data_IF_059392554392
#
_entry.id   IF_059392554392
#
_cell.length_a   1.000
_cell.length_b   1.000
_cell.length_c   1.000
_cell.angle_alpha   90.00
_cell.angle_beta   90.00
_cell.angle_gamma   90.00
#
_symmetry.space_group_name_H-M   'P 1'
#
loop_
_entity.id
_entity.type
_entity.pdbx_description
1 polymer ?
#
# COMPACT_ATOMS: atom_id res chain seq x y z
N UNK A 1 16.19 11.14 -32.84
CA UNK A 1 17.16 10.57 -33.64
C UNK A 1 18.16 9.53 -33.22
N UNK A 2 18.56 8.69 -34.69
CA UNK A 2 18.88 6.92 -34.18
C UNK A 2 18.10 5.99 -33.33
N UNK A 3 17.54 5.17 -34.61
CA UNK A 3 17.05 4.06 -34.71
C UNK A 3 17.98 2.73 -33.63
N UNK A 4 17.68 1.93 -33.00
CA UNK A 4 17.68 0.63 -33.26
C UNK A 4 16.11 -0.26 -33.07
N UNK A 5 16.06 -0.80 -34.54
CA UNK A 5 15.25 -2.12 -34.64
C UNK A 5 15.41 -3.11 -34.45
N UNK A 6 14.48 -4.12 -33.49
CA UNK A 6 14.71 -5.59 -33.24
C UNK A 6 13.40 -5.85 -33.86
N UNK A 7 13.50 -6.69 -35.08
CA UNK A 7 12.31 -7.95 -35.48
C UNK A 7 12.87 -8.99 -34.51
N UNK A 8 11.23 -9.58 -33.86
CA UNK A 8 11.82 -11.39 -33.66
C UNK A 8 10.46 -11.66 -33.76
N UNK A 9 10.24 -11.96 -35.05
CA UNK A 9 8.53 -12.79 -35.34
C UNK A 9 9.00 -14.56 -35.13
N UNK A 10 7.86 -14.92 -34.03
CA UNK A 10 7.89 -16.19 -34.13
C UNK A 10 7.28 -16.98 -34.87
N UNK A 11 8.07 -18.71 -35.31
CA UNK A 11 7.28 -19.59 -36.00
C UNK A 11 7.93 -20.91 -35.74
N UNK A 12 6.86 -21.89 -35.02
CA UNK A 12 7.25 -23.25 -34.94
C UNK A 12 6.41 -23.98 -34.22
N UNK A 13 5.34 -24.28 -35.54
CA UNK A 13 4.06 -25.31 -34.83
C UNK A 13 4.95 -26.36 -35.86
N UNK A 14 4.89 -27.62 -35.70
CA UNK A 14 4.51 -28.46 -36.67
C UNK A 14 4.50 -29.83 -35.66
N UNK A 15 3.64 -31.00 -35.99
CA UNK A 15 2.70 -32.09 -35.61
C UNK A 15 3.52 -33.17 -35.93
N UNK A 16 4.01 -33.95 -34.72
CA UNK A 16 3.80 -35.64 -35.02
C UNK A 16 4.35 -36.13 -36.86
N UNK A 17 5.19 -37.07 -36.05
CA UNK A 17 5.21 -38.82 -36.60
C UNK A 17 5.58 -39.93 -35.43
N UNK A 18 4.46 -40.96 -35.42
CA UNK A 18 5.48 -41.99 -34.68
C UNK A 18 5.99 -43.41 -35.39
N UNK A 19 6.17 -44.83 -34.74
CA UNK A 19 6.83 -45.50 -35.49
C UNK A 19 8.33 -45.24 -35.05
N UNK A 20 9.08 -46.12 -34.80
CA UNK A 20 9.04 -47.80 -34.02
C UNK A 20 9.78 -48.59 -33.96
N UNK A 21 10.16 -49.64 -32.73
CA UNK A 21 10.96 -50.94 -32.76
C UNK A 21 12.33 -50.99 -33.01
N UNK A 22 13.25 -51.26 -31.85
CA UNK A 22 14.31 -52.24 -31.61
C UNK A 22 14.50 -52.43 -30.15
N UNK A 23 13.90 -53.84 -30.26
CA UNK A 23 14.40 -54.55 -28.64
C UNK A 23 15.49 -55.35 -29.38
N UNK A 24 16.72 -55.23 -28.53
CA UNK A 24 18.27 -56.14 -28.54
C UNK A 24 18.30 -55.90 -27.09
N UNK A 25 18.71 -56.90 -26.29
CA UNK A 25 19.32 -57.56 -25.15
C UNK A 25 20.92 -57.79 -25.35
N UNK A 26 21.61 -57.37 -24.32
CA UNK A 26 22.32 -57.77 -23.81
C UNK A 26 22.89 -57.53 -22.99
N UNK A 27 23.20 -58.63 -21.64
CA UNK A 27 24.15 -58.51 -20.45
C UNK A 27 25.06 -57.45 -21.07
N UNK A 28 25.53 -56.76 -20.03
CA UNK A 28 26.65 -56.51 -19.67
C UNK A 28 27.16 -55.95 -18.21
N UNK A 29 28.04 -57.14 -17.44
CA UNK A 29 28.58 -56.99 -15.97
C UNK A 29 28.98 -55.86 -15.17
N UNK A 30 28.09 -55.30 -13.90
CA UNK A 30 29.15 -55.67 -12.91
C UNK A 30 30.95 -54.96 -12.75
N UNK A 31 30.72 -53.37 -12.74
CA UNK A 31 31.90 -52.80 -12.32
C UNK A 31 31.62 -51.65 -11.20
N UNK A 32 31.78 -52.43 -10.12
CA UNK A 32 31.93 -51.63 -9.02
C UNK A 32 32.53 -50.17 -9.10
N UNK A 33 32.07 -49.07 -9.15
CA UNK A 33 32.65 -47.97 -8.82
C UNK A 33 32.06 -47.76 -7.60
N UNK A 34 31.57 -47.93 -6.30
CA UNK A 34 30.98 -47.87 -5.04
C UNK A 34 32.09 -45.92 -5.16
N UNK A 35 31.30 -45.12 -5.95
CA UNK A 35 31.88 -43.37 -5.24
C UNK A 35 31.05 -43.68 -3.83
N UNK A 36 32.14 -43.49 -2.88
CA UNK A 36 31.61 -43.28 -1.29
C UNK A 36 30.82 -41.80 -1.36
N UNK A 37 29.56 -41.68 -1.17
CA UNK A 37 29.02 -40.79 -0.57
C UNK A 37 29.55 -40.68 0.83
N UNK A 38 30.36 -40.12 0.19
CA UNK A 38 30.66 -38.79 1.73
C UNK A 38 29.66 -38.00 1.93
N UNK A 39 28.66 -38.97 2.96
CA UNK A 39 27.76 -38.30 3.67
C UNK A 39 28.44 -36.85 4.03
N UNK A 40 27.87 -35.75 3.85
CA UNK A 40 28.51 -34.42 3.63
C UNK A 40 27.90 -33.99 5.55
N UNK A 41 28.84 -33.99 6.22
CA UNK A 41 28.03 -33.99 8.08
C UNK A 41 27.09 -32.89 8.00
N UNK A 42 25.96 -33.67 8.85
CA UNK A 42 25.23 -31.83 8.73
C UNK A 42 25.68 -30.92 9.44
N UNK A 43 25.23 -29.69 9.20
CA UNK A 43 25.78 -28.69 9.30
C UNK A 43 24.83 -27.92 10.31
N UNK A 44 25.28 -27.59 11.55
CA UNK A 44 24.15 -26.77 12.77
C UNK A 44 23.70 -25.34 12.03
N UNK A 45 23.39 -24.58 13.42
CA UNK A 45 22.72 -23.48 12.87
C UNK A 45 23.31 -22.30 12.35
N UNK A 46 24.36 -22.09 13.11
CA UNK A 46 26.23 -21.00 12.94
C UNK A 46 26.43 -21.58 11.30
N UNK A 47 26.54 -22.85 11.33
CA UNK A 47 27.50 -23.12 9.82
C UNK A 47 26.46 -22.45 8.74
N UNK A 48 25.19 -22.76 8.84
CA UNK A 48 23.80 -22.32 7.60
C UNK A 48 23.88 -20.54 7.40
N UNK A 49 23.60 -20.34 8.83
CA UNK A 49 23.94 -18.92 9.11
C UNK A 49 24.94 -18.73 7.94
N UNK A 50 26.05 -18.60 8.35
CA UNK A 50 27.87 -18.46 7.95
C UNK A 50 27.84 -18.69 6.54
N UNK A 51 27.26 -19.92 5.86
CA UNK A 51 27.34 -20.28 4.57
C UNK A 51 26.42 -19.26 3.36
N UNK A 52 25.25 -18.67 4.29
CA UNK A 52 24.32 -18.15 3.91
C UNK A 52 24.90 -16.21 3.47
N UNK A 53 25.59 -16.02 4.83
CA UNK A 53 26.17 -14.52 5.15
C UNK A 53 27.00 -14.58 3.77
N UNK A 54 27.81 -15.39 3.94
CA UNK A 54 29.45 -15.20 3.29
C UNK A 54 28.90 -15.41 1.44
N UNK A 55 27.36 -15.84 1.30
CA UNK A 55 27.12 -15.98 -0.29
C UNK A 55 26.29 -14.64 -0.11
N UNK A 56 25.92 -14.04 0.84
CA UNK A 56 25.16 -12.52 0.26
C UNK A 56 26.24 -11.39 -0.19
N UNK A 57 27.47 -12.10 0.66
CA UNK A 57 28.47 -11.11 0.92
C UNK A 57 29.12 -11.10 -0.87
N UNK A 58 29.62 -12.38 -1.06
CA UNK A 58 29.98 -12.56 -2.29
C UNK A 58 29.46 -13.57 -3.36
N UNK A 59 27.80 -13.31 -3.82
CA UNK A 59 27.40 -13.99 -5.14
C UNK A 59 28.31 -14.91 -5.89
N UNK A 60 29.07 -13.96 -6.00
CA UNK A 60 29.66 -15.02 -7.17
C UNK A 60 30.60 -16.73 -6.81
N UNK A 61 30.46 -16.61 -5.74
CA UNK A 61 30.88 -17.45 -5.03
C UNK A 61 29.92 -18.09 -4.66
N UNK A 62 28.32 -18.07 -4.36
CA UNK A 62 28.02 -18.78 -4.50
C UNK A 62 27.42 -20.29 -4.73
N UNK A 63 27.64 -20.55 -5.76
CA UNK A 63 27.65 -21.67 -5.76
C UNK A 63 29.03 -22.75 -5.00
N UNK A 64 29.75 -22.56 -4.69
CA UNK A 64 30.56 -23.18 -3.93
C UNK A 64 30.12 -23.22 -2.42
N UNK A 65 29.30 -22.24 -1.89
CA UNK A 65 28.63 -22.15 -0.69
C UNK A 65 27.19 -23.20 -0.86
N UNK A 66 26.55 -22.97 -1.57
CA UNK A 66 25.39 -24.02 -1.89
C UNK A 66 25.93 -25.28 -2.07
N UNK A 67 26.86 -25.68 -2.41
CA UNK A 67 27.62 -26.96 -2.42
C UNK A 67 28.09 -27.47 -1.12
N UNK A 68 28.77 -26.79 -0.18
CA UNK A 68 28.85 -27.13 1.20
C UNK A 68 27.61 -27.48 2.15
N UNK A 69 26.43 -27.07 1.52
CA UNK A 69 25.44 -27.46 2.01
C UNK A 69 25.25 -29.11 1.53
N UNK A 70 24.25 -29.89 2.88
CA UNK A 70 24.01 -31.27 2.59
C UNK A 70 23.03 -31.24 1.82
N UNK A 71 22.93 -32.42 1.06
CA UNK A 71 21.24 -32.49 0.57
C UNK A 71 20.19 -32.27 1.40
N UNK A 72 19.95 -33.34 2.17
CA UNK A 72 18.94 -33.32 3.47
C UNK A 72 19.17 -32.08 3.59
N UNK A 73 19.67 -31.01 3.86
CA UNK A 73 19.16 -29.79 4.58
C UNK A 73 18.64 -28.77 3.62
N UNK A 74 18.60 -29.12 2.16
CA UNK A 74 18.52 -27.92 1.01
C UNK A 74 16.68 -28.02 0.66
N UNK A 75 16.08 -29.20 1.29
CA UNK A 75 14.98 -29.45 0.56
C UNK A 75 14.61 -29.84 -0.81
N UNK A 76 15.47 -29.80 -1.54
CA UNK A 76 15.07 -30.23 -3.45
C UNK A 76 15.62 -28.48 -3.85
N UNK A 77 16.08 -28.00 -3.20
CA UNK A 77 16.09 -26.34 -3.61
C UNK A 77 17.27 -26.75 -4.56
N UNK A 78 16.99 -25.77 -5.57
CA UNK A 78 18.18 -26.05 -7.26
C UNK A 78 19.33 -25.22 -6.18
N UNK A 79 20.19 -25.22 -7.18
CA UNK A 79 21.49 -23.79 -6.88
C UNK A 79 20.57 -22.30 -7.91
N UNK A 80 19.56 -22.92 -8.88
CA UNK A 80 19.08 -21.67 -9.67
C UNK A 80 18.46 -20.91 -8.54
N UNK A 81 17.34 -21.70 -7.93
CA UNK A 81 16.45 -20.98 -6.43
C UNK A 81 17.39 -20.23 -5.36
N UNK A 82 18.62 -21.08 -4.92
CA UNK A 82 19.27 -20.53 -4.59
C UNK A 82 20.51 -19.29 -4.30
N UNK A 83 20.36 -19.28 -6.34
CA UNK A 83 21.44 -18.12 -6.30
C UNK A 83 20.17 -16.89 -6.40
N UNK A 84 19.16 -16.87 -6.70
CA UNK A 84 18.03 -16.29 -7.28
C UNK A 84 17.92 -15.41 -5.80
N UNK A 85 17.74 -16.34 -4.84
CA UNK A 85 17.19 -15.85 -3.29
C UNK A 85 18.70 -15.42 -2.28
N UNK A 86 19.61 -15.39 -2.95
CA UNK A 86 20.95 -14.72 -2.31
C UNK A 86 21.13 -13.60 -2.86
N UNK A 87 20.05 -13.51 -4.45
CA UNK A 87 20.01 -12.24 -5.03
C UNK A 87 19.47 -11.13 -4.17
N UNK A 88 18.20 -11.78 -4.18
CA UNK A 88 17.25 -11.26 -3.10
C UNK A 88 17.49 -10.19 -1.68
N UNK A 89 18.19 -11.12 -1.17
CA UNK A 89 19.17 -10.82 0.38
C UNK A 89 19.97 -9.71 -0.33
N UNK A 90 20.65 -10.03 -0.92
CA UNK A 90 22.05 -8.91 -1.62
C UNK A 90 20.90 -7.34 -1.45
N UNK A 91 19.93 -7.74 -2.18
CA UNK A 91 19.43 -5.91 -2.44
C UNK A 91 18.88 -5.34 -1.37
N UNK A 92 18.71 -6.19 0.11
CA UNK A 92 18.52 -5.66 1.48
C UNK A 92 19.69 -4.84 1.87
N UNK A 93 20.85 -5.24 1.29
CA UNK A 93 22.11 -4.35 1.77
C UNK A 93 21.96 -2.79 1.57
N UNK A 94 22.49 -2.00 2.12
CA UNK A 94 22.42 -0.54 1.76
C UNK A 94 23.24 -0.63 0.78
N UNK A 95 23.06 0.34 -0.27
CA UNK A 95 24.06 0.60 -1.26
C UNK A 95 25.54 0.87 -0.74
N UNK A 96 26.51 -0.10 -1.13
CA UNK A 96 27.69 0.02 -1.23
C UNK A 96 28.90 -0.46 0.43
N UNK A 97 27.41 -1.22 0.84
CA UNK A 97 27.81 -1.40 2.35
C UNK A 97 28.20 -3.65 2.19
N UNK A 98 28.74 -3.88 3.11
CA UNK A 98 29.25 -5.26 3.81
C UNK A 98 29.31 -5.21 4.66
N UNK A 99 28.56 -6.81 5.21
CA UNK A 99 28.48 -7.88 6.26
C UNK A 99 29.81 -7.61 7.17
N UNK A 100 29.48 -7.47 8.52
CA UNK A 100 30.65 -7.17 9.28
C UNK A 100 30.03 -8.46 10.61
N UNK A 101 28.77 -8.48 10.50
CA UNK A 101 28.76 -9.93 11.60
C UNK A 101 27.29 -10.30 11.13
N UNK A 102 26.77 -11.64 11.76
CA UNK A 102 25.32 -11.72 12.28
C UNK A 102 25.64 -12.60 13.53
N UNK A 103 24.27 -12.68 14.06
CA UNK A 103 23.86 -12.91 15.34
C UNK A 103 22.55 -13.98 15.01
N UNK A 104 22.64 -14.72 15.83
CA UNK A 104 21.47 -15.50 15.87
C UNK A 104 20.86 -15.17 17.38
N UNK A 105 19.26 -14.24 16.66
CA UNK A 105 18.33 -14.03 17.88
C UNK A 105 18.00 -15.10 18.21
N UNK A 106 17.23 -14.67 20.04
CA UNK A 106 16.99 -15.91 20.83
C UNK A 106 16.59 -14.70 21.81
N UNK A 107 15.49 -15.60 22.39
CA UNK A 107 14.51 -15.06 23.55
C UNK A 107 13.11 -14.74 22.59
N UNK A 108 13.18 -12.85 23.79
CA UNK A 108 11.87 -12.18 23.78
C UNK A 108 12.49 -11.52 22.00
N UNK A 109 13.52 -10.97 21.68
CA UNK A 109 12.73 -10.86 20.28
C UNK A 109 12.70 -11.70 19.46
N UNK A 110 13.43 -12.94 19.81
CA UNK A 110 13.09 -13.61 18.34
C UNK A 110 11.41 -14.16 18.48
N UNK A 111 10.84 -14.06 19.63
CA UNK A 111 9.41 -13.79 20.00
C UNK A 111 8.72 -13.31 19.38
N UNK A 112 9.17 -11.57 19.61
CA UNK A 112 8.56 -10.42 19.30
C UNK A 112 8.57 -10.74 17.74
N UNK A 113 9.90 -10.88 16.68
CA UNK A 113 9.87 -10.64 15.21
C UNK A 113 8.85 -11.75 14.99
N UNK A 114 9.15 -13.50 15.41
CA UNK A 114 7.73 -13.95 14.63
C UNK A 114 6.23 -13.30 15.09
N UNK A 115 6.16 -13.06 15.98
CA UNK A 115 4.95 -12.48 16.54
C UNK A 115 4.68 -11.43 15.88
N UNK A 116 5.12 -10.37 15.08
CA UNK A 116 5.11 -9.13 14.25
C UNK A 116 5.09 -9.89 12.75
N UNK A 117 5.41 -11.03 12.31
CA UNK A 117 5.28 -12.18 10.80
C UNK A 117 4.40 -12.88 10.70
N UNK A 118 3.25 -13.51 11.85
CA UNK A 118 1.97 -13.98 12.11
C UNK A 118 1.06 -12.60 11.55
N UNK A 119 0.65 -12.76 10.40
CA UNK A 119 -0.50 -11.52 9.81
C UNK A 119 -2.05 -12.66 10.62
N UNK A 120 -2.99 -11.74 10.62
CA UNK A 120 -4.10 -11.86 11.13
C UNK A 120 -4.71 -12.46 9.81
N UNK A 121 -4.63 -12.99 8.78
CA UNK A 121 -5.13 -13.49 7.77
C UNK A 121 -4.74 -14.91 7.10
N UNK A 122 -3.57 -15.48 7.12
CA UNK A 122 -2.88 -16.63 6.83
C UNK A 122 -2.72 -17.32 7.70
N UNK A 123 -2.96 -18.72 7.98
CA UNK A 123 -2.54 -19.70 8.65
C UNK A 123 -1.83 -20.61 7.77
N UNK A 124 -1.40 -20.86 6.28
CA UNK A 124 -0.52 -21.58 5.83
C UNK A 124 1.25 -21.17 6.61
N UNK A 125 1.50 -20.29 6.63
CA UNK A 125 2.94 -19.67 7.28
C UNK A 125 2.99 -19.96 8.56
N UNK A 126 1.80 -20.00 9.57
CA UNK A 126 2.06 -19.94 10.57
C UNK A 126 3.29 -20.42 11.43
N UNK A 127 2.97 -22.33 11.50
CA UNK A 127 3.62 -23.26 11.98
C UNK A 127 5.12 -23.38 11.48
N UNK A 128 5.25 -22.64 10.33
CA UNK A 128 6.48 -22.11 9.74
C UNK A 128 7.25 -21.41 10.34
N UNK A 129 6.57 -20.25 10.31
CA UNK A 129 7.24 -19.07 11.02
C UNK A 129 7.41 -19.05 12.28
N UNK A 130 6.50 -20.09 12.98
CA UNK A 130 7.33 -20.33 14.34
C UNK A 130 8.53 -21.17 14.75
N UNK A 131 8.88 -22.29 13.58
CA UNK A 131 10.30 -23.13 13.38
C UNK A 131 11.02 -22.10 12.82
N UNK A 132 11.16 -20.94 13.09
CA UNK A 132 11.91 -20.22 12.27
C UNK A 132 12.82 -20.05 12.97
N UNK A 133 14.41 -19.60 12.81
CA UNK A 133 15.71 -18.93 13.56
C UNK A 133 16.10 -17.77 12.98
N UNK A 134 15.16 -16.36 12.97
CA UNK A 134 15.73 -15.05 12.69
C UNK A 134 17.77 -15.14 13.26
N UNK A 135 18.08 -14.46 12.13
CA UNK A 135 19.47 -14.23 11.74
C UNK A 135 19.54 -12.77 11.73
N UNK A 136 20.41 -12.00 12.59
CA UNK A 136 20.68 -10.51 12.43
C UNK A 136 21.74 -10.17 11.62
N UNK A 137 21.68 -9.46 10.57
CA UNK A 137 23.10 -9.02 9.91
C UNK A 137 23.20 -7.76 10.30
N UNK A 138 24.28 -7.52 10.38
CA UNK A 138 25.32 -6.25 10.70
C UNK A 138 25.83 -5.75 9.68
N UNK A 139 25.81 -4.36 9.12
CA UNK A 139 26.47 -4.24 8.33
C UNK A 139 27.41 -2.93 8.15
N UNK A 140 28.57 -2.05 7.50
CA UNK A 140 29.09 -1.32 7.64
C UNK A 140 28.52 -0.05 7.27
N UNK A 141 27.80 0.22 6.33
CA UNK A 141 26.82 1.13 6.47
C UNK A 141 25.04 1.09 7.40
N UNK A 142 24.54 2.02 7.53
CA UNK A 142 23.02 2.73 7.98
C UNK A 142 22.62 2.57 7.05
N UNK A 143 21.23 1.94 7.47
CA UNK A 143 20.04 1.75 6.48
C UNK A 143 18.89 3.01 7.09
N UNK A 144 18.34 3.32 6.14
CA UNK A 144 17.85 4.42 6.39
C UNK A 144 16.78 4.26 7.38
N UNK A 145 16.15 3.04 7.31
CA UNK A 145 14.95 2.89 8.23
C UNK A 145 15.54 2.86 9.67
N UNK A 146 16.63 2.84 10.12
CA UNK A 146 17.48 2.17 11.42
C UNK A 146 16.94 0.71 11.40
N UNK A 147 16.61 0.18 10.75
CA UNK A 147 15.69 -0.96 11.24
C UNK A 147 16.98 -2.21 10.73
N UNK A 148 17.52 -3.24 11.57
CA UNK A 148 18.53 -4.29 11.18
C UNK A 148 18.09 -5.11 9.86
N UNK A 149 18.57 -5.49 9.14
CA UNK A 149 18.30 -6.51 8.35
C UNK A 149 18.21 -8.24 9.03
N UNK A 150 17.04 -8.86 8.54
CA UNK A 150 17.21 -10.47 9.08
C UNK A 150 16.75 -11.53 8.20
N UNK A 151 17.15 -12.58 8.01
CA UNK A 151 17.03 -13.19 7.12
C UNK A 151 16.36 -14.93 8.00
N UNK A 152 15.67 -15.55 7.36
CA UNK A 152 14.94 -16.42 8.70
C UNK A 152 15.91 -17.97 8.36
N UNK A 153 15.88 -18.76 8.91
CA UNK A 153 16.26 -20.30 8.93
C UNK A 153 15.05 -21.08 9.20
N UNK A 154 14.79 -22.43 8.21
CA UNK A 154 14.10 -23.26 9.19
C UNK A 154 14.43 -24.49 10.49
N UNK A 155 13.50 -24.72 11.35
CA UNK A 155 14.06 -26.24 11.88
C UNK A 155 13.08 -26.77 11.42
N UNK A 156 13.16 -28.74 11.45
CA UNK A 156 12.56 -29.78 10.83
C UNK A 156 12.15 -30.07 12.86
N UNK A 157 11.07 -30.70 12.63
CA UNK A 157 10.69 -31.07 14.02
C UNK A 157 12.00 -32.07 15.08
N UNK A 158 12.90 -32.69 14.28
CA UNK A 158 14.05 -32.85 15.03
C UNK A 158 15.20 -32.59 15.32
N UNK A 159 14.84 -30.84 14.94
CA UNK A 159 15.83 -29.52 15.41
C UNK A 159 16.66 -29.37 14.15
N UNK A 160 16.36 -30.29 13.35
CA UNK A 160 17.58 -30.00 12.18
C UNK A 160 17.39 -28.74 11.60
N UNK A 161 18.36 -27.77 11.27
CA UNK A 161 18.01 -26.64 10.27
C UNK A 161 18.19 -27.20 9.14
N UNK A 162 17.72 -26.42 8.53
CA UNK A 162 17.19 -26.55 6.48
C UNK A 162 17.10 -25.48 5.62
N UNK A 163 17.06 -25.68 4.26
CA UNK A 163 16.68 -24.69 3.82
C UNK A 163 15.12 -25.06 3.51
N UNK A 164 14.31 -24.13 3.30
CA UNK A 164 12.65 -24.79 3.51
C UNK A 164 12.45 -23.94 1.78
N UNK A 165 12.34 -24.87 0.37
CA UNK A 165 12.24 -24.25 -0.85
C UNK A 165 11.16 -23.47 -1.19
N UNK A 166 9.96 -23.85 -0.31
CA UNK A 166 8.68 -23.39 -0.16
C UNK A 166 9.03 -22.06 -0.02
N UNK A 167 9.48 -21.40 1.27
CA UNK A 167 9.73 -20.28 1.76
C UNK A 167 10.58 -19.73 0.86
N UNK A 168 11.99 -20.27 0.76
CA UNK A 168 12.42 -19.65 -0.53
C UNK A 168 12.22 -19.10 -2.11
N UNK A 169 10.91 -20.15 -2.65
CA UNK A 169 10.20 -19.15 -3.87
C UNK A 169 8.86 -18.45 -3.31
N UNK A 170 8.24 -18.36 -2.13
CA UNK A 170 7.66 -17.04 -1.87
C UNK A 170 8.50 -16.34 -1.47
N UNK A 171 9.48 -15.74 -1.08
CA UNK A 171 10.20 -14.59 -1.45
C UNK A 171 11.03 -14.41 -2.61
N UNK A 172 11.65 -15.02 -3.78
CA UNK A 172 11.52 -14.85 -5.01
C UNK A 172 10.27 -14.28 -5.56
N UNK A 173 9.24 -14.79 -5.69
CA UNK A 173 8.18 -14.83 -5.88
C UNK A 173 7.41 -13.20 -5.56
N UNK A 174 7.58 -13.08 -3.96
CA UNK A 174 7.00 -11.70 -3.99
C UNK A 174 7.98 -10.40 -4.14
N UNK A 175 9.27 -11.13 -3.98
CA UNK A 175 10.56 -10.11 -4.43
C UNK A 175 10.36 -9.64 -6.27
N UNK A 176 10.24 -10.64 -7.30
CA UNK A 176 9.92 -10.46 -8.50
C UNK A 176 8.63 -9.93 -8.71
N UNK A 177 7.67 -10.20 -8.22
CA UNK A 177 5.89 -9.61 -8.22
C UNK A 177 6.62 -7.42 -7.72
N UNK A 178 7.44 -7.28 -6.87
CA UNK A 178 7.74 -5.90 -6.36
C UNK A 178 8.57 -5.50 -7.00
N UNK A 179 9.13 -5.87 -8.08
CA UNK A 179 10.12 -5.19 -9.27
C UNK A 179 8.85 -4.82 -10.42
N UNK A 180 8.52 -5.77 -11.00
CA UNK A 180 7.24 -5.44 -11.50
C UNK A 180 6.21 -4.17 -11.62
N UNK A 181 6.22 -4.25 -10.23
CA UNK A 181 4.81 -3.33 -9.71
C UNK A 181 5.55 -2.24 -9.41
N UNK A 182 7.23 -1.64 -9.02
CA UNK A 182 7.46 -0.73 -9.75
C UNK A 182 8.17 0.12 -10.65
N UNK A 183 8.44 -0.96 -11.46
CA UNK A 183 8.53 -1.19 -13.27
C UNK A 183 7.92 -0.17 -13.88
N UNK A 184 6.50 -1.17 -13.22
CA UNK A 184 5.19 -0.63 -14.19
C UNK A 184 4.65 1.31 -13.75
N UNK A 185 5.50 2.10 -12.85
CA UNK A 185 5.43 3.19 -12.47
C UNK A 185 6.61 4.39 -12.72
N UNK A 186 7.67 3.26 -12.84
CA UNK A 186 9.60 3.61 -13.42
C UNK A 186 8.88 4.25 -14.84
N UNK A 187 8.04 3.34 -15.43
CA UNK A 187 7.94 3.21 -16.85
C UNK A 187 7.18 4.25 -17.40
N UNK A 188 6.10 4.29 -16.76
CA UNK A 188 4.52 5.21 -16.49
C UNK A 188 3.74 4.51 -17.59
N UNK A 189 3.82 3.42 -17.17
CA UNK A 189 3.11 2.06 -18.50
C UNK A 189 1.68 2.39 -17.84
N UNK A 190 0.67 2.90 -18.42
CA UNK A 190 -0.62 3.28 -17.69
C UNK A 190 -1.23 1.58 -17.68
N UNK A 191 -0.98 1.02 -18.82
CA UNK A 191 -2.07 -0.61 -19.13
C UNK A 191 -1.43 -1.45 -17.90
N UNK A 192 0.00 -1.83 -17.65
CA UNK A 192 0.47 -2.40 -16.38
C UNK A 192 -0.03 -2.08 -15.55
N UNK A 193 0.21 -0.25 -14.85
CA UNK A 193 -0.28 0.33 -13.80
C UNK A 193 -1.93 -0.16 -13.62
N UNK A 194 -2.68 -0.20 -14.37
CA UNK A 194 -4.33 -0.53 -14.54
C UNK A 194 -4.28 -2.29 -13.84
N UNK A 195 -3.79 -3.16 -14.77
CA UNK A 195 -3.43 -4.14 -14.62
C UNK A 195 -2.68 -4.58 -12.76
N UNK A 196 -2.18 -3.68 -12.60
CA UNK A 196 -1.77 -3.86 -10.83
C UNK A 196 -2.66 -3.13 -10.17
N UNK A 197 -3.64 -2.76 -10.20
CA UNK A 197 -4.96 -1.99 -9.64
C UNK A 197 -5.86 -3.41 -9.00
N UNK A 198 -6.14 -4.19 -9.39
CA UNK A 198 -6.96 -4.94 -8.99
C UNK A 198 -5.67 -6.29 -7.64
N UNK A 199 -4.78 -5.48 -7.40
CA UNK A 199 -3.85 -6.48 -6.25
C UNK A 199 -3.85 -5.63 -5.38
N UNK A 200 -4.35 -4.09 -5.50
CA UNK A 200 -4.49 -3.36 -4.30
C UNK A 200 -5.38 -3.44 -3.35
N UNK A 201 -4.93 -3.44 -1.69
CA UNK A 201 -5.94 -3.60 -0.94
C UNK A 201 -6.90 -2.47 -0.70
N UNK A 202 -8.02 -2.39 -0.59
CA UNK A 202 -8.71 -1.07 -0.58
C UNK A 202 -10.07 -1.50 0.22
N UNK A 203 -10.82 -0.79 1.01
CA UNK A 203 -11.74 -0.84 1.67
C UNK A 203 -12.64 -1.25 1.22
N UNK A 204 -12.61 -0.75 0.16
CA UNK A 204 -14.16 -1.02 -1.16
C UNK A 204 -13.78 -1.43 -1.78
N UNK A 205 -14.89 -2.16 -2.43
CA UNK A 205 -14.86 -3.18 -3.70
C UNK A 205 -13.91 -2.49 -4.93
N UNK A 206 -12.92 -2.70 -5.93
CA UNK A 206 -12.33 -2.23 -6.85
C UNK A 206 -13.29 -1.85 -8.10
N UNK A 207 -13.21 -0.25 -8.42
CA UNK A 207 -14.04 -0.18 -9.31
C UNK A 207 -14.06 -0.83 -10.83
N UNK A 208 -15.08 -1.50 -11.40
CA UNK A 208 -15.27 -1.96 -12.68
C UNK A 208 -15.46 -0.71 -13.78
N UNK A 209 -15.60 0.26 -13.58
CA UNK A 209 -15.43 1.08 -14.47
C UNK A 209 -13.99 1.59 -15.28
N UNK A 210 -13.61 1.37 -16.67
CA UNK A 210 -12.29 1.67 -17.03
C UNK A 210 -11.83 3.09 -17.22
N UNK A 211 -12.96 4.01 -16.95
CA UNK A 211 -12.58 5.41 -16.60
C UNK A 211 -12.04 5.65 -15.54
N UNK A 212 -12.48 4.90 -14.16
CA UNK A 212 -12.40 5.52 -13.02
C UNK A 212 -10.67 4.73 -13.07
N UNK A 213 -10.63 3.81 -13.43
CA UNK A 213 -9.46 2.89 -13.46
C UNK A 213 -8.10 3.47 -13.58
N UNK A 214 -8.31 4.03 -15.38
CA UNK A 214 -7.58 5.18 -15.59
C UNK A 214 -7.15 6.33 -14.98
N UNK A 215 -8.60 6.98 -14.55
CA UNK A 215 -8.30 7.74 -13.51
C UNK A 215 -7.35 7.48 -11.99
N UNK A 216 -7.51 6.35 -11.03
CA UNK A 216 -5.96 5.79 -10.06
C UNK A 216 -5.29 5.35 -11.00
N UNK A 217 -5.16 4.72 -11.89
CA UNK A 217 -3.85 4.68 -12.53
C UNK A 217 -3.23 6.01 -12.85
N UNK A 218 -3.61 7.03 -13.29
CA UNK A 218 -2.69 8.31 -14.01
C UNK A 218 -2.60 8.58 -12.58
N UNK A 219 -3.21 8.74 -11.60
CA UNK A 219 -3.06 9.53 -10.30
C UNK A 219 -1.73 8.96 -9.66
N UNK A 220 -1.92 7.41 -9.29
CA UNK A 220 -0.83 6.39 -9.00
C UNK A 220 0.84 7.19 -10.36
N UNK A 221 0.93 6.95 -11.18
CA UNK A 221 2.03 7.26 -12.47
C UNK A 221 2.30 8.83 -11.63
N UNK A 222 1.35 10.05 -11.22
CA UNK A 222 1.88 10.96 -11.16
C UNK A 222 2.30 10.98 -9.79
N UNK A 223 2.05 10.58 -8.64
CA UNK A 223 2.07 10.09 -7.28
C UNK A 223 3.92 10.00 -7.60
N UNK A 224 3.88 8.57 -7.83
CA UNK A 224 5.06 8.07 -8.45
C UNK A 224 6.44 9.29 -9.34
N UNK A 225 5.90 10.02 -9.94
CA UNK A 225 6.39 10.96 -11.05
C UNK A 225 7.05 12.14 -9.87
N UNK A 226 6.37 12.77 -9.35
CA UNK A 226 6.54 13.93 -8.97
C UNK A 226 6.66 13.94 -7.49
N UNK A 227 5.94 13.04 -6.32
CA UNK A 227 6.19 13.38 -4.80
C UNK A 227 7.19 12.33 -4.50
N UNK A 228 7.66 11.69 -5.09
CA UNK A 228 8.61 10.05 -4.84
C UNK A 228 9.89 11.12 -5.42
N UNK A 229 11.13 11.89 -4.37
CA UNK A 229 12.12 12.44 -5.39
C UNK A 229 12.94 11.35 -5.46
N UNK A 230 13.15 10.37 -5.02
CA UNK A 230 14.13 9.31 -5.42
C UNK A 230 13.73 7.96 -5.59
N UNK A 231 13.35 7.65 -6.72
CA UNK A 231 12.97 6.17 -7.49
C UNK A 231 14.15 5.02 -6.98
N UNK A 232 15.53 5.80 -6.93
CA UNK A 232 16.31 4.55 -6.69
C UNK A 232 17.01 4.14 -5.41
N UNK A 233 16.05 5.16 -3.89
CA UNK A 233 16.11 4.87 -2.87
C UNK A 233 14.53 4.06 -1.66
N UNK A 234 14.12 3.03 -2.73
CA UNK A 234 13.74 2.18 -1.93
C UNK A 234 14.54 1.31 -1.30
N UNK A 235 14.38 1.10 -0.21
CA UNK A 235 14.84 0.98 1.13
C UNK A 235 13.85 -0.96 0.94
N UNK A 236 14.26 -2.18 0.89
CA UNK A 236 13.72 -3.17 1.33
C UNK A 236 14.02 -3.97 2.79
N UNK A 237 12.94 -3.16 3.34
CA UNK A 237 12.90 -3.76 5.27
C UNK A 237 13.19 -4.94 5.59
N UNK A 238 12.11 -6.00 4.81
CA UNK A 238 12.04 -7.48 5.50
C UNK A 238 11.46 -7.86 4.11
N UNK A 239 11.99 -9.33 4.26
CA UNK A 239 10.89 -10.03 3.53
C UNK A 239 10.66 -11.43 4.42
N UNK A 240 9.97 -12.36 3.95
CA UNK A 240 9.38 -13.87 4.34
C UNK A 240 8.56 -14.19 3.42
N UNK A 241 8.31 -15.33 3.45
CA UNK A 241 7.83 -16.26 2.93
C UNK A 241 5.93 -15.23 2.54
N UNK A 242 5.29 -14.51 3.38
CA UNK A 242 4.13 -14.41 3.48
C UNK A 242 4.40 -12.80 3.01
N UNK A 243 5.66 -11.82 3.14
CA UNK A 243 5.76 -10.79 3.73
C UNK A 243 7.03 -10.00 2.80
N UNK A 244 6.93 -8.81 2.39
CA UNK A 244 7.85 -8.75 1.82
C UNK A 244 7.56 -6.43 1.84
N UNK A 245 8.32 -5.93 2.82
CA UNK A 245 8.27 -4.37 3.27
C UNK A 245 9.20 -3.76 2.27
N UNK A 246 8.65 -2.32 1.81
CA UNK A 246 9.49 -1.35 0.98
C UNK A 246 9.34 0.27 2.24
N UNK A 247 10.39 0.61 2.34
CA UNK A 247 10.49 2.19 3.08
C UNK A 247 10.74 2.82 1.74
N UNK A 248 10.13 4.08 2.05
CA UNK A 248 10.36 5.00 1.19
C UNK A 248 10.36 6.53 1.88
N UNK A 249 11.89 6.67 1.69
CA UNK A 249 12.04 7.89 3.31
C UNK A 249 11.99 9.09 2.42
N UNK A 250 11.55 9.65 1.26
CA UNK A 250 11.70 10.78 1.00
C UNK A 250 10.68 11.13 0.11
N UNK A 251 9.29 10.99 0.59
CA UNK A 251 7.67 11.22 -0.03
C UNK A 251 7.50 12.79 -0.02
N UNK A 252 7.41 13.69 -1.12
CA UNK A 252 6.53 15.12 -0.75
C UNK A 252 4.99 14.58 -0.12
N UNK A 253 4.69 15.21 0.46
CA UNK A 253 3.39 15.06 0.55
C UNK A 253 3.14 16.57 -0.06
N UNK A 254 1.33 17.30 0.27
CA UNK A 254 0.68 18.14 -0.19
C UNK A 254 1.21 19.25 0.25
N UNK A 255 1.66 19.78 1.27
CA UNK A 255 2.47 20.54 2.25
C UNK A 255 3.97 20.61 1.81
N UNK A 256 4.40 19.98 0.58
CA UNK A 256 5.96 20.10 0.16
C UNK A 256 6.94 19.40 1.16
N UNK A 257 6.53 18.68 2.56
CA UNK A 257 7.02 18.39 3.37
C UNK A 257 7.57 16.97 3.38
N UNK A 258 8.29 16.71 3.26
CA UNK A 258 9.53 15.23 3.37
C UNK A 258 8.65 14.35 4.26
N UNK A 259 8.09 13.29 4.11
CA UNK A 259 7.53 11.92 5.04
C UNK A 259 8.28 10.76 4.65
N UNK A 260 7.94 9.68 5.63
CA UNK A 260 8.41 8.80 5.17
C UNK A 260 6.87 7.89 4.89
N UNK A 261 7.11 6.80 3.78
CA UNK A 261 5.99 5.43 3.82
C UNK A 261 6.33 4.04 3.28
N UNK A 262 5.07 3.44 3.87
CA UNK A 262 5.53 2.23 3.39
C UNK A 262 5.27 1.07 2.38
N UNK A 263 5.78 0.76 1.61
CA UNK A 263 4.83 0.09 0.65
C UNK A 263 5.14 -1.48 0.94
N UNK A 264 3.56 -2.07 0.94
CA UNK A 264 4.16 -4.12 1.62
C UNK A 264 3.60 -4.85 0.49
N UNK A 265 3.70 -6.18 0.43
CA UNK A 265 3.44 -7.13 -0.75
C UNK A 265 3.11 -8.04 0.53
N UNK A 266 1.56 -9.01 0.50
CA UNK A 266 1.63 -9.90 1.13
C UNK A 266 0.93 -11.09 0.42
N UNK A 267 1.58 -12.33 0.42
CA UNK A 267 0.75 -13.45 0.07
C UNK A 267 -0.12 -14.08 0.85
N UNK A 268 -1.49 -14.19 0.46
CA UNK A 268 -2.46 -15.11 0.77
C UNK A 268 -2.00 -16.77 0.35
N UNK A 269 -2.81 -17.74 1.29
CA UNK A 269 -2.45 -19.00 1.55
C UNK A 269 -3.32 -19.57 0.05
N UNK A 270 -3.32 -18.92 -1.31
CA UNK A 270 -3.51 -19.26 -2.29
C UNK A 270 -2.12 -19.14 -3.57
N UNK A 271 -1.17 -18.07 -2.98
CA UNK A 271 -0.55 -17.78 -3.53
C UNK A 271 -0.51 -15.99 -4.38
N UNK A 272 -1.33 -15.71 -4.04
CA UNK A 272 -2.52 -14.54 -4.26
C UNK A 272 -1.95 -13.57 -3.99
N UNK A 273 -0.94 -12.32 -4.05
CA UNK A 273 0.10 -11.23 -4.25
C UNK A 273 -1.18 -9.93 -3.81
N UNK A 274 -1.61 -9.47 -2.68
CA UNK A 274 -1.82 -7.91 -2.56
C UNK A 274 -1.30 -6.92 -2.09
N UNK A 275 -1.22 -5.60 -2.66
CA UNK A 275 -0.24 -4.54 -2.29
C UNK A 275 -0.93 -3.45 -1.17
N UNK A 276 -0.25 -3.11 -0.01
CA UNK A 276 -0.65 -2.43 0.34
C UNK A 276 0.41 -1.15 0.14
N UNK A 277 -0.21 -0.55 -0.17
CA UNK A 277 0.07 1.41 -1.18
C UNK A 277 -0.62 2.33 -0.96
N UNK A 278 -0.78 2.29 0.42
CA UNK A 278 -1.52 3.68 0.38
C UNK A 278 -1.70 4.92 -0.17
N UNK A 279 -2.37 5.80 -1.11
CA UNK A 279 -2.08 7.31 -1.17
C UNK A 279 -3.52 8.10 -0.63
N UNK A 280 -3.13 8.87 -0.39
CA UNK A 280 -4.18 9.66 0.06
C UNK A 280 -4.29 10.83 -0.92
N UNK A 281 -5.51 11.27 -1.42
CA UNK A 281 -6.26 12.72 -1.90
C UNK A 281 -6.68 13.53 -1.01
N UNK A 282 -5.64 14.69 -1.02
CA UNK A 282 -6.22 15.72 -0.27
C UNK A 282 -7.53 16.54 -1.17
N UNK A 283 -8.11 17.02 0.30
CA UNK A 283 -9.02 17.86 -0.25
C UNK A 283 -8.74 18.91 -1.07
N UNK A 284 -9.36 19.36 -2.48
CA UNK A 284 -9.24 20.50 -2.79
C UNK A 284 -9.22 21.76 -2.38
N UNK A 285 -8.56 23.19 -2.33
CA UNK A 285 -8.84 23.98 -2.01
C UNK A 285 -10.21 25.08 -2.60
N UNK A 286 -10.43 24.14 -3.74
CA UNK A 286 -12.30 24.84 -4.29
C UNK A 286 -12.85 24.33 -3.75
N UNK A 287 -12.96 23.24 -2.94
CA UNK A 287 -14.42 22.08 -2.56
C UNK A 287 -14.27 22.55 -0.73
N UNK A 288 -13.80 23.78 -0.91
CA UNK A 288 -13.79 23.82 0.56
C UNK A 288 -15.01 25.72 0.30
N UNK A 289 -15.45 25.56 -0.43
CA UNK A 289 -16.87 26.44 -0.73
C UNK A 289 -18.06 25.98 -0.83
N UNK A 290 -18.63 26.41 -0.66
CA UNK A 290 -20.57 26.24 -0.78
C UNK A 290 -20.44 26.81 -2.25
N UNK A 291 -21.51 26.21 -3.45
CA UNK A 291 -21.99 26.92 -4.14
C UNK A 291 -23.31 27.02 -4.27
N UNK A 292 -24.32 28.26 -4.55
CA UNK A 292 -25.76 28.03 -4.48
C UNK A 292 -26.08 28.63 -5.78
N UNK A 293 -26.96 27.70 -6.45
CA UNK A 293 -27.17 28.42 -7.96
C UNK A 293 -26.52 28.40 -8.78
N UNK A 294 -25.43 27.55 -8.43
CA UNK A 294 -23.84 27.25 -9.38
C UNK A 294 -23.00 28.45 -9.44
N UNK A 295 -22.70 29.38 -8.14
CA UNK A 295 -22.29 30.55 -8.46
C UNK A 295 -21.58 30.31 -6.94
N UNK A 296 -20.25 30.57 -6.80
CA UNK A 296 -19.52 30.11 -4.96
C UNK A 296 -20.27 31.25 -4.37
N UNK A 297 -20.31 30.75 -3.38
CA UNK A 297 -21.25 32.14 -2.49
C UNK A 297 -20.22 31.85 -0.79
N UNK A 298 -19.89 31.25 -0.27
CA UNK A 298 -19.15 31.16 1.00
C UNK A 298 -18.52 30.23 1.14
N UNK A 299 -17.19 30.53 1.70
CA UNK A 299 -15.85 29.38 1.81
C UNK A 299 -16.44 28.61 3.66
N UNK A 300 -16.26 27.90 4.11
CA UNK A 300 -16.08 27.04 5.23
C UNK A 300 -14.80 27.80 6.03
N UNK A 301 -15.25 28.15 7.59
CA UNK A 301 -14.35 29.11 7.99
C UNK A 301 -14.23 30.35 8.02
N UNK A 302 -15.38 30.95 7.01
CA UNK A 302 -15.34 32.45 6.79
C UNK A 302 -16.34 32.97 7.51
N UNK A 303 -16.08 34.44 7.82
CA UNK A 303 -17.41 35.03 8.80
C UNK A 303 -18.92 34.67 8.07
N UNK A 304 -19.66 34.74 9.10
CA UNK A 304 -21.24 34.51 8.84
C UNK A 304 -21.86 35.44 9.75
N UNK A 305 -22.89 35.93 9.34
CA UNK A 305 -24.17 36.88 9.85
C UNK A 305 -25.35 37.27 9.09
N UNK A 306 -26.16 36.76 9.36
CA UNK A 306 -27.66 36.91 9.19
C UNK A 306 -28.26 37.42 7.84
N UNK A 307 -27.43 39.19 7.66
CA UNK A 307 -27.98 39.34 6.90
C UNK A 307 -27.07 39.23 5.22
N UNK A 308 -25.74 38.59 5.35
CA UNK A 308 -25.28 37.86 4.23
C UNK A 308 -26.08 36.93 3.68
N UNK A 309 -26.03 35.77 4.70
CA UNK A 309 -26.81 34.04 4.56
C UNK A 309 -28.34 34.95 3.81
N UNK A 310 -29.01 35.89 4.26
CA UNK A 310 -30.31 35.98 3.29
C UNK A 310 -29.95 36.56 2.00
N UNK A 311 -29.09 37.55 2.09
CA UNK A 311 -28.88 37.94 0.65
C UNK A 311 -28.57 36.97 0.00
N UNK A 312 -27.83 35.34 0.32
CA UNK A 312 -26.92 34.82 -0.49
C UNK A 312 -27.97 33.71 -0.67
N UNK A 313 -29.30 32.86 -0.29
CA UNK A 313 -29.90 31.94 0.03
C UNK A 313 -30.94 31.77 -0.27
N UNK A 314 -31.67 33.61 0.38
CA UNK A 314 -33.05 33.49 0.72
C UNK A 314 -33.12 33.51 2.51
N UNK A 315 -34.47 33.17 2.86
CA UNK A 315 -34.79 33.41 4.14
C UNK A 315 -34.78 31.56 4.19
N UNK A 316 -33.89 31.57 5.59
CA UNK A 316 -34.12 30.25 5.79
C UNK A 316 -35.50 29.70 6.28
N UNK A 317 -35.83 27.95 6.24
CA UNK A 317 -36.92 27.51 6.97
C UNK A 317 -36.87 27.27 8.45
N UNK A 318 -35.76 27.53 9.12
CA UNK A 318 -35.53 27.42 10.38
C UNK A 318 -34.21 27.88 10.93
N UNK A 319 -33.85 28.94 11.82
CA UNK A 319 -33.05 29.13 12.61
C UNK A 319 -33.06 28.11 14.04
N UNK A 320 -31.80 27.63 14.23
CA UNK A 320 -32.00 27.38 15.91
C UNK A 320 -30.80 27.03 16.52
N UNK A 321 -30.62 26.79 17.97
CA UNK A 321 -29.34 27.72 18.40
C UNK A 321 -28.84 26.15 19.55
N UNK A 322 -28.08 25.37 19.56
CA UNK A 322 -27.44 24.54 20.58
C UNK A 322 -26.98 24.65 21.65
N UNK A 323 -26.68 24.34 22.63
CA UNK A 323 -25.96 24.34 24.18
C UNK A 323 -24.90 25.03 23.77
N UNK A 324 -24.42 26.03 25.09
CA UNK A 324 -23.10 26.33 25.00
C UNK A 324 -22.24 25.68 25.31
N UNK A 325 -21.35 26.13 24.66
CA UNK A 325 -20.04 25.19 23.92
C UNK A 325 -18.53 25.85 24.86
N UNK A 326 -18.64 26.84 24.55
CA UNK A 326 -17.36 27.79 25.69
C UNK A 326 -17.81 29.41 25.82
N UNK A 327 -17.47 30.01 27.24
CA UNK A 327 -17.47 31.40 27.39
C UNK A 327 -16.28 31.71 27.04
N UNK A 328 -16.55 32.91 26.03
CA UNK A 328 -15.00 33.64 25.69
C UNK A 328 -14.41 34.49 26.91
N UNK A 329 -13.13 34.75 27.18
CA UNK A 329 -12.70 35.81 27.85
C UNK A 329 -13.38 36.65 28.60
N UNK A 330 -14.25 37.51 27.35
CA UNK A 330 -15.31 38.85 27.15
C UNK A 330 -16.39 38.51 27.75
N UNK A 331 -16.60 37.26 28.06
CA UNK A 331 -18.19 36.44 28.81
C UNK A 331 -19.10 36.08 27.24
N UNK A 332 -18.74 36.08 26.39
CA UNK A 332 -19.21 35.93 25.29
C UNK A 332 -19.92 34.47 25.03
N UNK A 333 -20.97 33.73 25.12
CA UNK A 333 -21.18 32.67 25.24
C UNK A 333 -21.13 31.92 23.52
N UNK A 334 -20.13 30.67 23.26
CA UNK A 334 -20.15 30.69 21.96
C UNK A 334 -21.01 29.48 21.89
N UNK A 335 -21.90 29.29 20.32
CA UNK A 335 -22.93 27.93 20.68
C UNK A 335 -22.39 27.58 18.84
N UNK A 336 -23.42 26.34 18.50
CA UNK A 336 -23.03 26.23 17.25
C UNK A 336 -24.80 26.77 16.56
N UNK A 337 -25.30 27.27 15.43
CA UNK A 337 -26.61 28.08 15.13
C UNK A 337 -26.78 26.85 14.29
N UNK A 338 -27.55 26.37 13.94
CA UNK A 338 -28.14 25.71 12.90
C UNK A 338 -28.66 26.45 11.89
N UNK A 339 -28.82 26.69 10.61
CA UNK A 339 -29.80 26.98 9.68
C UNK A 339 -30.40 26.51 8.57
N UNK A 340 -31.31 26.57 8.40
CA UNK A 340 -31.97 25.02 7.59
C UNK A 340 -32.82 25.57 6.44
N UNK A 341 -32.10 25.24 5.28
CA UNK A 341 -33.04 25.84 3.81
C UNK A 341 -33.41 24.20 2.99
N UNK A 342 -33.83 24.32 1.82
CA UNK A 342 -34.11 23.52 1.33
C UNK A 342 -33.35 22.85 0.58
N UNK A 343 -32.89 21.07 1.08
CA UNK A 343 -31.86 20.49 1.41
C UNK A 343 -30.49 20.79 1.38
N UNK A 344 -30.12 21.68 2.35
CA UNK A 344 -29.11 21.73 3.03
C UNK A 344 -29.00 22.21 4.37
N UNK A 345 -27.94 22.26 5.28
CA UNK A 345 -27.86 22.98 6.75
C UNK A 345 -26.70 23.48 6.53
N UNK A 346 -26.62 24.93 6.77
CA UNK A 346 -25.25 25.49 7.52
C UNK A 346 -25.37 25.59 8.96
N UNK A 347 -24.05 25.28 9.38
CA UNK A 347 -23.81 25.52 11.04
C UNK A 347 -23.03 26.30 11.02
N UNK A 348 -23.24 27.83 11.77
CA UNK A 348 -22.37 28.76 12.28
C UNK A 348 -21.76 28.34 13.76
N UNK A 349 -20.62 28.76 13.78
CA UNK A 349 -20.02 28.66 15.27
C UNK A 349 -19.65 30.15 15.63
N UNK A 350 -20.52 30.38 16.92
CA UNK A 350 -20.66 31.58 17.01
C UNK A 350 -21.55 32.51 18.23
N UNK A 351 -21.19 33.46 18.57
CA UNK A 351 -22.55 34.04 19.80
C UNK A 351 -23.99 34.22 19.11
N UNK A 352 -24.97 34.09 19.69
CA UNK A 352 -26.33 34.01 19.32
C UNK A 352 -26.94 34.99 20.52
N UNK A 353 -27.47 35.68 19.70
CA UNK A 353 -29.01 36.60 21.06
C UNK A 353 -30.25 36.06 20.14
N UNK A 354 -30.61 36.34 18.79
CA UNK A 354 -31.99 36.07 18.47
C UNK A 354 -31.60 35.49 17.16
N UNK A 355 -32.99 34.84 16.08
CA UNK A 355 -32.48 34.94 15.12
C UNK A 355 -32.43 35.85 13.87
N UNK A 356 -32.66 36.87 14.49
CA UNK A 356 -31.88 38.66 13.29
C UNK A 356 -30.43 38.68 14.00
N UNK A 357 -30.20 38.33 14.92
CA UNK A 357 -29.14 38.71 15.42
C UNK A 357 -27.71 38.16 16.26
N UNK A 358 -26.99 37.53 15.73
CA UNK A 358 -26.22 36.43 15.52
C UNK A 358 -24.80 36.49 14.60
N UNK A 359 -23.83 36.14 14.98
CA UNK A 359 -22.17 36.59 14.41
C UNK A 359 -21.35 34.97 14.56
N UNK A 360 -20.79 34.17 13.56
CA UNK A 360 -19.65 33.64 13.98
C UNK A 360 -18.87 33.06 12.54
N UNK A 361 -18.73 31.87 12.76
CA UNK A 361 -17.77 31.65 11.31
C UNK A 361 -18.87 29.82 11.12
N UNK A 362 -18.44 29.92 9.50
CA UNK A 362 -18.97 28.73 9.27
C UNK A 362 -17.97 27.44 9.46
N UNK A 363 -18.83 26.71 10.36
CA UNK A 363 -18.37 25.54 10.98
C UNK A 363 -18.72 24.32 10.12
N UNK A 364 -19.85 23.71 9.48
CA UNK A 364 -20.31 22.72 8.97
C UNK A 364 -21.17 23.00 7.69
N UNK A 365 -21.25 22.62 6.77
CA UNK A 365 -22.12 22.64 5.50
C UNK A 365 -22.90 21.15 5.44
N UNK A 366 -24.14 20.71 5.59
CA UNK A 366 -24.57 19.49 5.08
C UNK A 366 -25.54 19.33 3.75
N UNK A 367 -25.26 18.74 2.82
CA UNK A 367 -26.29 18.72 1.84
C UNK A 367 -27.10 17.43 1.13
N UNK A 368 -27.87 17.15 1.14
CA UNK A 368 -28.40 15.91 1.15
C UNK A 368 -29.58 16.10 -0.38
N UNK A 369 -29.60 17.62 -0.85
CA UNK A 369 -30.28 17.70 -2.32
C UNK A 369 -28.98 18.62 -2.43
N UNK A 370 -28.85 18.81 -3.90
CA UNK A 370 -28.37 19.41 -4.83
C UNK A 370 -28.85 19.85 -6.06
N UNK A 371 -29.91 20.20 -6.11
CA UNK A 371 -30.91 21.15 -6.57
C UNK A 371 -29.83 22.44 -7.18
N UNK A 372 -30.11 22.90 -5.87
CA UNK A 372 -29.54 24.41 -5.59
C UNK A 372 -28.34 24.29 -4.91
N UNK A 373 -27.86 23.56 -3.98
CA UNK A 373 -26.91 23.83 -3.16
C UNK A 373 -25.38 22.64 -3.07
N UNK A 374 -24.41 22.91 -3.38
CA UNK A 374 -23.34 22.38 -3.79
C UNK A 374 -21.93 22.20 -2.71
N UNK A 375 -20.87 21.16 -2.86
CA UNK A 375 -19.89 21.47 -2.65
C UNK A 375 -19.02 21.89 -3.51
N UNK A 376 -18.04 22.74 -4.02
CA UNK A 376 -17.20 22.67 -4.81
C UNK A 376 -17.67 23.03 -6.35
N UNK A 377 -17.18 23.08 -7.01
CA UNK A 377 -17.79 23.41 -8.39
C UNK A 377 -18.25 21.82 -9.07
N UNK A 378 -17.83 20.81 -8.62
CA UNK A 378 -18.38 19.74 -8.93
C UNK A 378 -19.04 18.10 -8.45
N UNK A 379 -19.05 18.39 -6.94
CA UNK A 379 -19.43 17.33 -6.38
C UNK A 379 -21.14 17.59 -5.87
N UNK A 380 -21.85 16.50 -6.24
CA UNK A 380 -23.44 16.82 -6.06
C UNK A 380 -24.09 15.43 -4.97
N UNK A 381 -24.89 15.93 -4.61
CA UNK A 381 -25.71 14.24 -4.08
C UNK A 381 -26.25 13.70 -4.75
N UNK A 382 -26.46 14.04 -6.25
CA UNK A 382 -26.91 13.11 -7.30
C UNK A 382 -25.40 12.08 -7.78
N UNK A 383 -24.47 12.25 -7.72
CA UNK A 383 -23.22 11.65 -8.21
C UNK A 383 -23.52 9.93 -7.41
N UNK A 384 -22.52 9.36 -8.00
CA UNK A 384 -21.98 7.69 -7.63
C UNK A 384 -20.59 8.06 -6.99
N UNK A 385 -20.59 6.91 -6.36
CA UNK A 385 -19.45 6.82 -5.77
C UNK A 385 -18.37 6.53 -6.49
N UNK A 386 -18.08 6.49 -8.09
CA UNK A 386 -17.53 6.42 -8.83
C UNK A 386 -16.87 7.91 -9.93
N UNK A 387 -18.41 8.45 -9.51
CA UNK A 387 -18.16 10.21 -10.12
C UNK A 387 -17.27 10.92 -8.84
N UNK A 388 -17.58 10.45 -7.67
CA UNK A 388 -16.00 10.84 -6.80
C UNK A 388 -15.06 10.55 -6.82
N UNK A 389 -14.76 9.28 -7.31
CA UNK A 389 -13.45 8.46 -7.57
C UNK A 389 -12.74 8.92 -9.27
N UNK A 390 -13.69 9.69 -9.91
CA UNK A 390 -13.39 10.16 -10.95
C UNK A 390 -12.72 11.46 -10.62
N UNK A 391 -12.82 12.05 -9.56
CA UNK A 391 -12.45 13.27 -9.01
C UNK A 391 -11.47 13.46 -8.52
N UNK A 392 -11.43 12.16 -7.39
CA UNK A 392 -10.50 11.80 -6.15
C UNK A 392 -10.18 10.48 -6.50
N UNK A 393 -9.49 10.30 -6.95
CA UNK A 393 -8.97 8.50 -7.51
C UNK A 393 -9.33 7.60 -6.42
N UNK A 394 -8.49 7.91 -4.71
CA UNK A 394 -7.96 6.74 -3.91
C UNK A 394 -9.09 7.48 -2.80
N UNK A 395 -10.27 8.21 -2.83
CA UNK A 395 -11.33 8.73 -2.19
C UNK A 395 -11.75 7.09 -1.26
N UNK A 396 -11.69 5.95 -2.44
CA UNK A 396 -12.27 5.26 -1.48
C UNK A 396 -10.90 4.59 -0.98
N UNK A 397 -9.77 4.77 -0.56
CA UNK A 397 -8.96 4.11 0.37
C UNK A 397 -8.88 4.88 2.02
N UNK A 398 -9.84 6.16 1.96
CA UNK A 398 -9.88 6.71 3.05
C UNK A 398 -11.78 6.63 4.03
N UNK A 399 -12.79 5.64 2.77
CA UNK A 399 -13.95 5.24 2.80
C UNK A 399 -14.98 6.94 3.06
N UNK A 400 -14.64 7.58 1.88
CA UNK A 400 -14.80 8.64 1.33
C UNK A 400 -14.79 9.91 1.78
N UNK A 401 -13.49 9.66 2.90
CA UNK A 401 -13.26 11.08 4.08
C UNK A 401 -11.83 11.46 3.41
N UNK A 402 -12.08 13.05 3.00
CA UNK A 402 -11.01 13.68 2.34
C UNK A 402 -10.82 14.61 3.78
N UNK A 403 -9.41 15.11 3.39
CA UNK A 403 -9.16 16.27 5.00
C UNK A 403 -7.63 17.19 4.20
N UNK A 404 -8.21 18.42 4.72
CA UNK A 404 -6.55 19.26 3.89
C UNK A 404 -6.56 20.62 5.24
N UNK A 405 -5.63 20.93 5.31
CA UNK A 405 -4.64 21.49 6.27
C UNK A 405 -4.44 22.72 5.50
N UNK A 406 -5.45 24.31 5.79
CA UNK A 406 -5.16 25.40 4.98
C UNK A 406 -5.05 26.26 5.75
N UNK A 407 -3.90 27.11 5.62
CA UNK A 407 -4.23 28.47 6.95
C UNK A 407 -4.28 28.32 8.59
N UNK A 408 -3.48 26.72 8.66
CA UNK A 408 -3.53 26.45 10.13
C UNK A 408 -4.79 25.82 10.20
N UNK A 409 -6.10 25.38 9.56
CA UNK A 409 -6.97 25.06 9.93
C UNK A 409 -7.24 23.98 9.49
N UNK A 410 -7.91 22.47 9.69
CA UNK A 410 -7.76 21.30 9.20
C UNK A 410 -9.74 21.26 8.77
N UNK A 411 -9.74 20.81 7.36
CA UNK A 411 -11.09 20.94 7.20
C UNK A 411 -10.95 19.41 6.28
N UNK A 412 -12.46 18.90 6.62
CA UNK A 412 -12.89 17.51 6.10
C UNK A 412 -14.06 17.52 5.53
N UNK A 413 -13.79 16.59 4.58
CA UNK A 413 -14.93 16.35 3.38
C UNK A 413 -15.19 14.56 3.99
N UNK A 414 -16.28 14.91 4.42
CA UNK A 414 -17.16 13.57 4.60
C UNK A 414 -18.39 12.82 2.87
N UNK A 415 -18.12 12.01 2.65
CA UNK A 415 -19.59 11.56 1.01
C UNK A 415 -19.55 11.17 1.94
N UNK A 416 -20.97 10.96 2.10
CA UNK A 416 -22.37 9.30 2.63
C UNK A 416 -22.28 9.00 1.41
N UNK A 417 -22.42 7.54 1.62
CA UNK A 417 -22.80 6.74 0.37
C UNK A 417 -23.68 5.66 0.84
N UNK A 418 -25.26 5.51 0.24
CA UNK A 418 -25.93 4.81 0.57
C UNK A 418 -25.58 3.07 -0.07
N UNK A 419 -24.83 3.01 0.33
CA UNK A 419 -24.21 1.14 0.36
C UNK A 419 -25.63 0.31 0.49
N UNK A 420 -26.53 0.55 0.59
CA UNK A 420 -27.75 -0.47 0.68
C UNK A 420 -28.65 -0.54 -0.68
N UNK A 421 -28.17 1.01 -1.65
CA UNK A 421 -28.48 0.97 -2.87
C UNK A 421 -27.09 0.79 -3.84
N UNK A 422 -26.23 -0.42 -4.58
CA UNK A 422 -25.84 -0.85 -5.44
C UNK A 422 -26.61 -0.37 -6.60
N UNK A 423 -25.98 0.70 -7.73
CA UNK A 423 -26.32 0.77 -8.91
C UNK A 423 -26.14 -0.63 -9.86
N UNK A 424 -26.90 -0.95 -10.51
CA UNK A 424 -26.05 -2.14 -11.85
C UNK A 424 -24.74 -2.28 -12.40
N UNK A 425 -24.07 -1.05 -11.90
CA UNK A 425 -22.58 -0.86 -12.28
C UNK A 425 -21.96 -1.38 -10.98
N UNK A 426 -22.49 -1.17 -10.20
CA UNK A 426 -20.98 -1.90 -8.61
C UNK A 426 -21.40 -0.54 -7.70
N UNK A 427 -21.38 0.69 -8.34
CA UNK A 427 -21.33 2.15 -7.53
C UNK A 427 -22.37 2.27 -6.76
N UNK A 428 -22.18 3.28 -5.73
CA UNK A 428 -23.13 3.56 -4.28
C UNK A 428 -23.71 4.90 -4.97
N UNK A 429 -24.80 5.48 -5.01
CA UNK A 429 -25.27 6.83 -4.58
C UNK A 429 -24.94 7.32 -3.67
N UNK A 430 -24.67 8.79 -3.49
CA UNK A 430 -24.40 9.70 -2.62
C UNK A 430 -25.51 10.04 -2.24
N UNK A 431 -25.59 9.74 -0.49
CA UNK A 431 -27.06 10.14 0.10
C UNK A 431 -26.92 11.63 0.78
N UNK A 432 -25.29 12.29 0.90
CA UNK A 432 -25.35 13.48 1.72
C UNK A 432 -23.62 13.72 1.58
N UNK A 433 -23.56 14.81 1.74
CA UNK A 433 -22.09 15.60 1.43
C UNK A 433 -22.02 16.27 2.58
N UNK A 434 -20.63 16.31 3.70
CA UNK A 434 -20.56 17.10 4.76
C UNK A 434 -19.50 17.79 5.27
N UNK A 435 -19.04 18.99 4.27
CA UNK A 435 -17.86 19.80 4.28
C UNK A 435 -17.73 20.16 6.16
N UNK A 436 -16.76 19.84 7.01
CA UNK A 436 -16.61 20.33 8.28
C UNK A 436 -14.91 21.42 8.31
N UNK A 437 -15.23 22.44 9.29
CA UNK A 437 -14.37 22.46 10.17
C UNK A 437 -13.79 22.43 11.07
N UNK A 438 -12.70 21.94 11.47
CA UNK A 438 -12.43 20.66 12.72
C UNK A 438 -11.95 21.85 13.34
N UNK A 439 -12.36 22.75 14.14
CA UNK A 439 -11.63 22.96 15.17
C UNK A 439 -10.34 21.98 16.24
N UNK A 440 -9.33 22.41 15.83
CA UNK A 440 -8.32 21.99 17.24
C UNK A 440 -8.37 22.11 18.49
#
# INVERSE_FOLDING_TARGET
MKRFSRKLHSFFTGRVLACGISLCLMMGLLASCSSGTFLKKKIDVPEMARLLVDSIQDIKAAENFYDKIPEEQRDGLTFSEYYEYIGVLSEMLPSGSSVTSFDIVEGQERESLLSSMLSSDSEEYDSMIRSCIPIRVDTTGQRASGTPMYFYLQTKDSGEVYLDRGWIRSCIDLYAFSVHYFEAYANKNLTDVISLLPFTETPEPIPQSRDVLKAKAREMIRFYSYNIKSQTEFEMISIDASNLLYLQPEVLNTQDKTATRSVQFRSDDNNAITVLDPIMNDLKSVDLYLYYNGLRTVRIGEHAAPSQLENLFGTPITISCGPILETTANGDEMRNILIRYHGFVITVYGTYTNEEEWDGRYMRFRIWDSTRARIGTEMDVDDSSWDILLRYPFADETGFVLSVESDGEDYVLTVDLDREKTNSEGSFPVRQIVLEWKKL
#
